data_IF_282935433427
#
_entry.id   IF_282935433427
#
_cell.length_a   1.000
_cell.length_b   1.000
_cell.length_c   1.000
_cell.angle_alpha   90.00
_cell.angle_beta   90.00
_cell.angle_gamma   90.00
#
_symmetry.space_group_name_H-M   'P 1'
#
loop_
_entity.id
_entity.type
_entity.pdbx_description
1 polymer ?
#
# COMPACT_ATOMS: atom_id res chain seq x y z
N UNK A 1 -7.09 45.13 -30.77
CA UNK A 1 -6.26 45.44 -30.07
C UNK A 1 -6.33 44.13 -28.86
N UNK A 2 -6.93 43.06 -29.65
CA UNK A 2 -7.23 41.84 -28.46
C UNK A 2 -6.92 40.81 -28.77
N UNK A 3 -5.74 40.64 -29.52
CA UNK A 3 -4.82 39.60 -30.06
C UNK A 3 -3.74 39.26 -29.40
N UNK A 4 -2.93 40.51 -28.73
CA UNK A 4 -1.40 40.90 -28.11
C UNK A 4 -1.87 40.02 -26.30
N UNK A 5 -2.85 40.51 -25.97
CA UNK A 5 -3.40 39.84 -24.55
C UNK A 5 -3.27 38.91 -24.61
N UNK A 6 -3.78 37.67 -25.40
CA UNK A 6 -4.44 36.28 -24.91
C UNK A 6 -3.10 35.02 -25.30
N UNK A 7 -1.67 35.64 -26.30
CA UNK A 7 -0.95 34.80 -26.30
C UNK A 7 0.00 35.14 -24.87
N UNK A 8 0.19 36.11 -24.27
CA UNK A 8 0.52 36.76 -22.41
C UNK A 8 -0.06 35.09 -21.65
N UNK A 9 -0.94 34.74 -21.76
CA UNK A 9 -1.57 34.43 -20.88
C UNK A 9 -1.44 33.06 -21.10
N UNK A 10 -1.58 32.53 -22.45
CA UNK A 10 -0.81 31.09 -22.54
C UNK A 10 0.75 30.80 -22.55
N UNK A 11 1.39 31.73 -22.21
CA UNK A 11 2.92 31.56 -21.96
C UNK A 11 3.00 31.50 -20.00
N UNK A 12 2.03 31.77 -19.04
CA UNK A 12 2.25 31.70 -18.57
C UNK A 12 1.46 30.46 -17.46
N UNK A 13 0.66 29.63 -18.41
CA UNK A 13 0.05 27.97 -17.98
C UNK A 13 1.07 26.82 -18.18
N UNK A 14 1.94 27.13 -19.20
CA UNK A 14 3.16 26.16 -19.38
C UNK A 14 4.18 26.15 -18.24
N UNK A 15 3.73 27.11 -17.45
CA UNK A 15 5.14 27.20 -16.50
C UNK A 15 4.26 26.48 -15.37
N UNK A 16 2.99 26.41 -15.23
CA UNK A 16 2.15 25.27 -13.97
C UNK A 16 2.27 23.77 -14.42
N UNK A 17 3.23 23.68 -15.48
CA UNK A 17 2.95 22.42 -15.34
C UNK A 17 4.09 21.72 -14.49
N UNK A 18 3.29 21.01 -13.66
CA UNK A 18 3.85 20.28 -12.42
C UNK A 18 4.73 19.47 -12.73
N UNK A 19 5.99 19.62 -12.28
CA UNK A 19 6.49 18.72 -12.56
C UNK A 19 6.74 17.52 -11.35
N UNK A 20 6.17 16.89 -11.65
CA UNK A 20 5.97 15.79 -11.06
C UNK A 20 7.44 14.96 -11.29
N UNK A 21 7.95 15.32 -10.81
CA UNK A 21 9.64 14.78 -10.75
C UNK A 21 9.46 14.12 -9.27
N UNK A 22 9.01 12.65 -9.86
CA UNK A 22 9.26 11.35 -8.79
C UNK A 22 10.81 11.79 -8.76
N UNK A 23 11.80 11.96 -7.40
CA UNK A 23 12.80 12.01 -6.56
C UNK A 23 12.63 10.46 -6.38
N UNK A 24 13.01 9.56 -6.92
CA UNK A 24 13.63 8.29 -6.67
C UNK A 24 15.14 8.76 -5.41
N UNK A 25 15.06 8.02 -3.93
CA UNK A 25 15.32 8.79 -2.94
C UNK A 25 16.60 7.55 -2.81
N UNK A 26 17.85 7.89 -2.48
CA UNK A 26 18.63 7.00 -1.73
C UNK A 26 17.98 5.60 -1.00
N UNK A 27 17.24 6.30 0.13
CA UNK A 27 16.76 5.37 1.03
C UNK A 27 15.26 5.57 1.18
N UNK A 28 14.85 4.44 1.03
CA UNK A 28 12.89 4.12 0.95
C UNK A 28 12.86 3.23 2.26
N UNK A 29 11.69 3.63 3.13
CA UNK A 29 11.15 2.58 4.00
C UNK A 29 10.17 1.96 3.55
N UNK A 30 9.99 0.67 3.94
CA UNK A 30 8.09 -0.07 3.53
C UNK A 30 8.48 -0.70 4.51
N UNK A 31 7.21 -0.95 5.29
CA UNK A 31 6.84 -1.67 6.08
C UNK A 31 7.87 -1.59 7.35
N UNK A 32 8.69 -2.72 7.50
CA UNK A 32 9.87 -2.88 8.54
C UNK A 32 11.19 -3.12 8.35
N UNK A 33 11.01 -2.76 6.41
CA UNK A 33 12.37 -2.57 5.89
C UNK A 33 12.94 -1.17 5.93
N UNK A 34 14.33 -0.78 5.61
CA UNK A 34 14.65 0.36 5.22
C UNK A 34 15.22 -0.62 3.96
N UNK A 35 15.47 0.47 2.51
CA UNK A 35 16.14 -0.41 1.41
C UNK A 35 17.16 1.10 1.18
N UNK A 36 18.06 1.13 0.92
CA UNK A 36 19.14 1.53 0.78
C UNK A 36 19.81 0.91 -0.68
N UNK A 37 20.21 2.35 -1.93
CA UNK A 37 20.75 2.16 -3.17
C UNK A 37 22.18 2.86 -2.80
N UNK A 38 23.23 2.30 -2.12
CA UNK A 38 24.41 3.07 -2.28
C UNK A 38 25.91 1.92 -3.07
N UNK A 39 25.88 1.98 -3.97
CA UNK A 39 26.93 1.01 -5.07
C UNK A 39 26.05 -0.44 -5.20
N UNK A 40 24.84 -0.56 -4.33
CA UNK A 40 24.55 -1.55 -4.66
C UNK A 40 22.72 -1.63 -3.82
N UNK A 41 21.64 -3.18 -3.62
CA UNK A 41 20.54 -3.01 -2.82
C UNK A 41 20.91 -3.58 -1.95
N UNK A 42 21.09 -2.38 -0.22
CA UNK A 42 21.05 -3.28 0.95
C UNK A 42 19.92 -2.88 1.35
N UNK A 43 19.36 -4.26 2.61
CA UNK A 43 18.23 -3.97 3.12
C UNK A 43 18.63 -4.27 4.62
N UNK A 44 17.89 -3.19 4.98
CA UNK A 44 18.22 -3.48 6.82
C UNK A 44 16.56 -3.41 7.68
N UNK A 45 16.26 -4.13 8.88
CA UNK A 45 15.31 -4.17 9.32
C UNK A 45 15.51 -2.74 10.28
N UNK A 46 14.24 -2.21 10.31
CA UNK A 46 14.05 -1.06 10.93
C UNK A 46 13.62 -0.78 11.80
N UNK A 47 13.75 -2.09 13.19
CA UNK A 47 13.78 -2.19 14.74
C UNK A 47 15.06 -2.55 14.83
N UNK A 48 16.02 -3.32 14.52
CA UNK A 48 17.04 -3.56 15.06
C UNK A 48 18.45 -2.79 13.88
N UNK A 49 18.21 -2.36 12.81
CA UNK A 49 19.15 -1.87 12.24
C UNK A 49 20.08 -2.91 11.72
N UNK A 50 19.71 -4.16 11.87
CA UNK A 50 20.23 -5.00 11.23
C UNK A 50 20.01 -5.53 9.80
N UNK A 51 21.34 -5.98 8.84
CA UNK A 51 21.23 -6.08 7.60
C UNK A 51 20.19 -7.71 7.63
N UNK A 52 19.49 -7.33 6.39
CA UNK A 52 18.56 -8.71 6.31
C UNK A 52 18.87 -9.30 5.61
N UNK A 53 18.67 -10.48 4.96
CA UNK A 53 19.39 -11.57 4.43
C UNK A 53 18.69 -11.70 3.27
N UNK A 54 17.31 -11.49 2.55
CA UNK A 54 16.67 -11.24 1.58
C UNK A 54 16.99 -10.10 0.40
N UNK A 55 18.40 -9.30 0.82
CA UNK A 55 19.25 -8.99 -0.34
C UNK A 55 20.47 -9.21 -0.34
N UNK A 56 20.76 -10.61 -0.47
CA UNK A 56 21.64 -11.86 -0.31
C UNK A 56 21.85 -12.20 -1.81
N UNK A 57 23.63 -11.43 -2.47
CA UNK A 57 23.12 -12.20 -4.44
C UNK A 57 22.82 -14.42 -3.93
N UNK A 58 22.14 -14.16 -5.43
CA UNK A 58 22.02 -13.66 -6.20
C UNK A 58 20.48 -13.02 -6.45
N UNK A 59 20.85 -11.62 -6.90
CA UNK A 59 19.38 -10.39 -6.85
C UNK A 59 18.88 -10.79 -8.19
N UNK A 60 17.17 -11.00 -8.46
CA UNK A 60 16.82 -11.56 -9.23
C UNK A 60 16.18 -10.54 -9.85
N UNK A 61 15.45 -10.00 -11.34
CA UNK A 61 14.90 -9.48 -11.83
C UNK A 61 13.48 -10.47 -11.65
N UNK A 62 12.26 -9.86 -12.13
CA UNK A 62 10.80 -10.65 -12.36
C UNK A 62 10.86 -12.22 -13.49
N UNK A 63 11.96 -11.90 -14.43
CA UNK A 63 12.45 -12.89 -15.24
C UNK A 63 13.03 -13.87 -15.04
N UNK A 64 13.85 -14.13 -13.44
CA UNK A 64 14.58 -14.35 -12.74
C UNK A 64 16.12 -14.75 -13.34
N UNK A 65 16.66 -13.53 -13.57
CA UNK A 65 17.78 -13.09 -13.98
C UNK A 65 18.55 -12.81 -13.04
N UNK A 66 19.74 -13.11 -12.48
CA UNK A 66 21.41 -12.35 -12.07
C UNK A 66 21.18 -11.09 -12.24
N UNK A 67 20.67 -9.79 -11.71
CA UNK A 67 21.17 -8.54 -12.07
C UNK A 67 21.74 -8.18 -10.74
N UNK A 68 22.37 -9.02 -9.71
CA UNK A 68 23.82 -8.11 -8.74
C UNK A 68 24.69 -7.44 -9.18
N UNK A 69 25.17 -7.81 -10.66
CA UNK A 69 26.38 -6.67 -10.83
C UNK A 69 25.64 -5.82 -11.58
N UNK A 70 25.04 -5.40 -12.01
CA UNK A 70 24.31 -4.06 -12.36
C UNK A 70 24.12 -3.01 -11.41
N UNK A 71 24.02 -3.60 -9.93
CA UNK A 71 23.46 -2.39 -9.06
C UNK A 71 24.64 -1.85 -8.28
N UNK A 72 25.77 -1.89 -8.92
CA UNK A 72 26.98 -1.47 -8.41
C UNK A 72 27.06 0.08 -8.63
N UNK A 73 26.15 0.62 -9.55
CA UNK A 73 26.06 1.81 -9.61
C UNK A 73 24.85 2.43 -9.19
N UNK A 74 24.23 1.83 -8.54
CA UNK A 74 23.11 2.09 -7.68
C UNK A 74 22.72 3.38 -7.02
N UNK A 75 21.83 4.05 -7.30
CA UNK A 75 22.03 5.38 -6.84
C UNK A 75 20.50 5.54 -5.90
N UNK A 76 19.25 5.36 -6.51
CA UNK A 76 18.20 5.40 -5.94
C UNK A 76 17.13 4.50 -5.62
N UNK A 77 16.06 4.11 -5.10
CA UNK A 77 15.35 2.94 -4.77
C UNK A 77 14.11 3.47 -4.97
N UNK A 78 13.27 2.82 -5.35
CA UNK A 78 11.57 2.96 -5.07
C UNK A 78 11.22 1.64 -4.83
N UNK A 79 9.92 1.48 -4.12
CA UNK A 79 9.19 0.40 -3.92
C UNK A 79 8.01 -0.04 -4.45
N UNK A 80 7.83 -0.60 -5.11
CA UNK A 80 6.50 -0.91 -5.88
C UNK A 80 6.23 -1.88 -5.58
N UNK A 81 4.79 -2.26 -4.62
CA UNK A 81 4.42 -3.87 -4.06
C UNK A 81 5.50 -4.87 -3.91
N UNK A 82 6.05 -6.04 -4.87
CA UNK A 82 7.04 -6.54 -4.14
C UNK A 82 8.33 -6.81 -4.68
N UNK A 83 8.10 -5.11 -5.62
CA UNK A 83 9.62 -4.90 -6.95
C UNK A 83 10.54 -3.88 -5.72
N UNK A 84 11.41 -3.67 -5.65
CA UNK A 84 12.54 -2.27 -5.81
C UNK A 84 12.78 -2.32 -7.24
N UNK A 85 12.70 -0.82 -7.70
CA UNK A 85 12.89 -0.31 -9.01
C UNK A 85 13.89 0.60 -8.18
N UNK A 86 15.15 0.20 -8.77
CA UNK A 86 16.71 0.96 -8.98
C UNK A 86 17.55 1.65 -9.61
N UNK A 87 17.47 2.81 -9.60
CA UNK A 87 17.90 3.59 -10.01
C UNK A 87 19.46 3.22 -10.22
N UNK A 88 20.44 3.19 -11.77
CA UNK A 88 21.62 2.51 -11.67
C UNK A 88 22.06 3.48 -13.08
N UNK A 89 23.57 3.91 -12.61
CA UNK A 89 24.22 4.76 -13.71
C UNK A 89 25.30 3.61 -14.34
N UNK A 90 24.95 2.68 -15.32
CA UNK A 90 25.68 1.91 -16.15
C UNK A 90 26.90 3.13 -17.06
N UNK A 91 28.37 3.04 -17.33
CA UNK A 91 29.20 3.22 -18.32
C UNK A 91 28.72 2.64 -19.59
N UNK A 92 28.51 3.55 -20.83
CA UNK A 92 28.15 3.08 -22.23
C UNK A 92 29.82 2.20 -22.64
N UNK A 93 29.84 2.54 -24.03
CA UNK A 93 30.82 1.60 -24.47
C UNK A 93 32.23 2.72 -24.77
N UNK A 94 31.84 3.75 -25.09
CA UNK A 94 32.84 5.15 -24.94
C UNK A 94 33.43 5.87 -23.17
N UNK A 95 32.41 4.88 -22.18
CA UNK A 95 32.87 5.19 -20.77
C UNK A 95 32.05 6.45 -19.91
N UNK A 96 31.01 6.73 -21.09
CA UNK A 96 30.17 7.59 -20.70
C UNK A 96 29.30 7.22 -19.54
N UNK A 97 28.32 7.69 -18.34
CA UNK A 97 27.40 7.54 -17.51
C UNK A 97 26.25 8.01 -18.05
N UNK A 98 25.51 6.72 -18.22
CA UNK A 98 24.30 6.81 -18.40
C UNK A 98 22.97 6.32 -17.72
N UNK A 99 21.48 7.19 -17.61
CA UNK A 99 20.75 6.55 -16.68
C UNK A 99 20.12 5.24 -17.13
N UNK A 100 20.31 4.11 -16.33
CA UNK A 100 19.10 3.07 -16.59
C UNK A 100 18.24 2.80 -14.93
N UNK A 101 17.15 1.44 -15.34
CA UNK A 101 16.31 1.24 -14.59
C UNK A 101 16.82 -0.16 -13.89
N UNK A 102 16.94 -0.83 -13.19
CA UNK A 102 16.85 -2.43 -12.46
C UNK A 102 15.66 -2.26 -12.08
N UNK A 103 15.02 -3.58 -11.85
CA UNK A 103 14.01 -4.09 -11.40
C UNK A 103 14.20 -4.93 -10.73
N UNK A 104 14.39 -5.25 -9.45
CA UNK A 104 14.71 -6.46 -8.15
C UNK A 104 13.22 -6.74 -7.89
N UNK A 105 13.59 -7.92 -7.95
CA UNK A 105 12.71 -9.05 -7.33
C UNK A 105 12.46 -9.02 -5.66
N UNK A 106 12.00 -8.41 -4.49
CA UNK A 106 11.83 -8.07 -3.17
C UNK A 106 10.44 -9.23 -2.19
N UNK A 107 9.96 -9.70 -3.20
CA UNK A 107 9.45 -10.34 -2.67
C UNK A 107 9.46 -11.41 -1.03
N UNK A 108 10.31 -11.84 -1.23
CA UNK A 108 10.73 -12.42 0.12
C UNK A 108 11.86 -11.44 1.11
N UNK A 109 11.95 -10.26 0.97
CA UNK A 109 12.37 -9.35 2.02
C UNK A 109 11.06 -9.30 3.43
N UNK A 110 9.90 -9.27 2.47
CA UNK A 110 8.61 -9.28 3.44
C UNK A 110 8.29 -10.84 4.02
N UNK A 111 8.44 -10.85 5.47
CA UNK A 111 7.70 -12.21 5.78
C UNK A 111 6.24 -11.95 5.05
N UNK A 112 5.80 -13.30 4.84
CA UNK A 112 4.73 -13.74 4.02
C UNK A 112 4.07 -14.12 5.45
N UNK A 113 3.11 -13.31 6.03
CA UNK A 113 2.31 -13.74 7.66
C UNK A 113 1.55 -14.52 6.91
N UNK A 114 1.80 -15.76 6.44
CA UNK A 114 1.51 -16.80 6.27
C UNK A 114 0.17 -17.12 7.81
N UNK A 115 -1.65 -16.95 7.00
CA UNK A 115 -1.98 -17.25 7.94
C UNK A 115 -2.57 -18.53 7.62
N UNK A 116 -2.43 -19.45 8.43
CA UNK A 116 -2.27 -20.79 8.46
C UNK A 116 -4.42 -21.13 8.31
N UNK A 117 -4.73 -21.64 7.21
CA UNK A 117 -6.04 -21.65 6.81
C UNK A 117 -7.06 -21.91 7.52
N UNK A 118 -6.93 -22.55 9.00
CA UNK A 118 -7.35 -23.20 10.05
C UNK A 118 -7.39 -22.56 11.17
N UNK A 119 -6.99 -21.07 10.94
CA UNK A 119 -6.86 -19.94 11.90
C UNK A 119 -7.49 -19.07 11.14
N UNK A 120 -8.01 -19.11 9.40
CA UNK A 120 -8.93 -17.96 9.13
C UNK A 120 -10.49 -18.33 8.68
N UNK A 121 -10.98 -19.49 9.72
CA UNK A 121 -12.16 -20.02 9.55
C UNK A 121 -12.87 -18.89 10.26
N UNK A 122 -14.11 -18.43 9.32
CA UNK A 122 -15.13 -17.70 10.37
C UNK A 122 -16.30 -18.89 11.12
N UNK A 123 -16.20 -18.47 12.22
CA UNK A 123 -16.96 -19.34 13.25
C UNK A 123 -17.93 -18.69 13.51
N UNK A 124 -19.43 -19.08 13.29
CA UNK A 124 -21.00 -18.71 14.11
C UNK A 124 -20.85 -19.60 15.30
N UNK A 125 -21.38 -19.00 16.17
CA UNK A 125 -22.27 -20.08 17.67
C UNK A 125 -23.71 -19.20 17.52
N UNK A 126 -24.53 -19.89 16.78
CA UNK A 126 -25.60 -19.28 17.73
C UNK A 126 -26.61 -19.56 18.39
N UNK A 127 -25.90 -20.62 19.49
CA UNK A 127 -26.79 -20.37 20.60
C UNK A 127 -25.97 -18.97 21.72
N UNK A 128 -25.14 -18.90 21.46
CA UNK A 128 -24.24 -17.20 22.19
C UNK A 128 -24.98 -16.36 21.10
N UNK A 129 -25.35 -16.40 19.79
CA UNK A 129 -25.64 -14.77 18.96
C UNK A 129 -23.84 -14.48 18.40
N UNK A 130 -23.14 -15.13 18.53
CA UNK A 130 -21.47 -14.67 18.31
C UNK A 130 -20.91 -15.36 16.67
N UNK A 131 -20.62 -14.26 15.88
CA UNK A 131 -20.21 -14.63 14.26
C UNK A 131 -18.46 -14.03 14.82
N UNK A 132 -17.66 -14.63 14.71
CA UNK A 132 -15.83 -14.46 14.60
C UNK A 132 -15.41 -14.62 13.50
N UNK A 133 -14.94 -13.40 12.71
CA UNK A 133 -14.16 -13.61 11.62
C UNK A 133 -12.61 -13.25 11.43
N UNK A 134 -11.85 -13.94 11.90
CA UNK A 134 -10.32 -13.98 11.72
C UNK A 134 -9.85 -12.88 11.12
N UNK A 135 -8.43 -12.93 10.97
CA UNK A 135 -7.92 -12.48 9.86
C UNK A 135 -8.53 -11.55 8.52
N UNK A 136 -8.91 -9.99 9.43
CA UNK A 136 -9.38 -9.14 8.65
C UNK A 136 -8.15 -8.29 8.50
N UNK A 137 -8.13 -7.80 7.30
CA UNK A 137 -6.88 -7.24 6.62
C UNK A 137 -7.25 -5.29 7.19
N UNK A 138 -6.14 -4.78 8.10
CA UNK A 138 -7.06 -3.08 8.52
C UNK A 138 -5.74 -2.46 8.59
N UNK A 139 -4.82 -1.66 7.93
CA UNK A 139 -3.84 -0.42 7.55
C UNK A 139 -2.75 -1.57 7.87
N UNK A 140 -2.53 -3.11 6.97
CA UNK A 140 -1.16 -3.72 7.12
C UNK A 140 -1.15 -4.58 8.00
N UNK A 141 -2.19 -4.53 8.95
CA UNK A 141 -2.59 -5.56 10.35
C UNK A 141 -3.60 -6.56 10.07
N UNK A 142 -3.54 -7.59 10.31
CA UNK A 142 -4.79 -8.66 11.17
C UNK A 142 -5.14 -8.61 11.93
N UNK A 143 -6.45 -8.51 12.22
CA UNK A 143 -7.19 -8.45 13.12
C UNK A 143 -8.55 -9.46 13.28
N UNK A 144 -9.13 -10.18 14.62
CA UNK A 144 -9.82 -11.07 15.05
C UNK A 144 -11.45 -10.00 14.89
N UNK A 145 -12.59 -9.95 14.25
CA UNK A 145 -13.35 -9.17 14.26
C UNK A 145 -14.49 -9.95 14.83
N UNK A 146 -15.33 -9.73 16.11
CA UNK A 146 -16.05 -10.68 16.84
C UNK A 146 -17.78 -9.47 16.34
N UNK A 147 -18.48 -10.29 16.18
CA UNK A 147 -19.79 -9.81 15.62
C UNK A 147 -20.91 -10.52 16.38
N UNK A 148 -21.75 -9.65 16.82
CA UNK A 148 -23.12 -10.07 17.65
C UNK A 148 -24.16 -10.32 17.22
N UNK A 149 -25.13 -10.77 17.62
CA UNK A 149 -26.35 -11.16 16.77
C UNK A 149 -27.01 -10.06 16.93
N UNK A 150 -27.80 -9.10 16.11
CA UNK A 150 -28.89 -8.11 16.09
C UNK A 150 -30.13 -8.94 16.28
N UNK A 151 -30.69 -8.68 17.47
CA UNK A 151 -32.05 -9.22 17.98
C UNK A 151 -32.51 -10.58 17.33
N UNK A 152 -33.80 -11.21 16.82
CA UNK A 152 -33.95 -12.44 16.20
C UNK A 152 -33.95 -12.63 14.85
N UNK A 153 -33.48 -11.53 14.19
CA UNK A 153 -32.79 -11.87 13.02
C UNK A 153 -31.17 -12.54 12.81
N UNK A 154 -30.74 -12.83 11.81
CA UNK A 154 -29.50 -13.27 11.15
C UNK A 154 -28.55 -11.92 10.74
N UNK A 155 -28.63 -11.31 11.21
CA UNK A 155 -28.38 -9.77 10.81
C UNK A 155 -27.04 -10.05 12.60
N UNK A 156 -25.70 -9.59 12.26
CA UNK A 156 -24.67 -9.35 12.59
C UNK A 156 -24.50 -8.16 12.97
N UNK A 157 -24.22 -7.47 14.03
CA UNK A 157 -23.38 -6.16 14.17
C UNK A 157 -22.04 -6.15 14.56
N UNK A 158 -21.45 -4.96 13.67
CA UNK A 158 -19.72 -5.04 14.37
C UNK A 158 -19.86 -4.39 15.82
N UNK A 159 -19.12 -5.39 16.29
CA UNK A 159 -18.29 -5.03 17.84
C UNK A 159 -16.61 -5.05 17.79
N UNK A 160 -16.11 -3.82 17.76
CA UNK A 160 -14.82 -4.31 17.85
C UNK A 160 -14.14 -3.75 19.15
N UNK A 161 -13.82 -4.80 19.84
CA UNK A 161 -12.95 -4.89 21.12
C UNK A 161 -11.41 -4.96 20.73
N UNK A 162 -10.80 -4.05 21.80
CA UNK A 162 -9.44 -3.73 21.55
C UNK A 162 -9.43 -2.39 21.94
N UNK A 163 -8.36 -1.98 22.16
CA UNK A 163 -7.54 -0.38 22.28
C UNK A 163 -7.61 0.18 20.94
N UNK A 164 -8.59 0.46 20.59
CA UNK A 164 -8.62 1.03 18.86
C UNK A 164 -8.62 2.11 19.07
N UNK A 165 -7.90 3.11 19.33
CA UNK A 165 -7.48 4.46 19.47
C UNK A 165 -7.86 5.27 18.43
N UNK A 166 -8.13 4.75 17.36
CA UNK A 166 -7.49 5.51 15.83
C UNK A 166 -9.30 5.07 15.07
N UNK A 167 -10.23 4.06 15.84
CA UNK A 167 -11.73 4.02 15.24
C UNK A 167 -12.82 4.60 16.34
N UNK A 168 -12.00 6.24 17.14
CA UNK A 168 -12.82 6.85 17.85
C UNK A 168 -13.56 7.79 16.78
N UNK A 169 -13.24 8.25 15.64
CA UNK A 169 -14.23 9.11 14.66
C UNK A 169 -15.02 8.64 13.44
N UNK A 170 -15.59 7.07 13.54
CA UNK A 170 -16.90 6.55 13.17
C UNK A 170 -17.72 7.33 13.12
N UNK A 171 -18.28 8.77 12.32
CA UNK A 171 -19.23 9.55 12.07
C UNK A 171 -20.15 8.15 11.33
N UNK A 172 -21.22 8.12 11.81
CA UNK A 172 -22.44 7.39 11.22
C UNK A 172 -23.25 8.62 10.90
N UNK A 173 -23.12 8.87 9.41
CA UNK A 173 -24.12 9.17 8.90
C UNK A 173 -25.42 8.64 8.67
N UNK A 174 -26.37 9.40 9.96
CA UNK A 174 -27.17 8.89 9.69
C UNK A 174 -27.93 10.21 8.86
N UNK A 175 -28.52 9.74 7.42
CA UNK A 175 -29.24 10.33 6.97
C UNK A 175 -30.80 9.71 6.96
N UNK A 176 -31.31 10.55 8.42
CA UNK A 176 -32.70 10.80 8.66
C UNK A 176 -33.24 12.15 8.19
N UNK A 177 -33.73 12.09 6.85
CA UNK A 177 -34.83 12.87 6.26
C UNK A 177 -35.61 12.36 4.90
N UNK A 178 -36.60 11.60 4.84
CA UNK A 178 -37.61 11.98 4.11
C UNK A 178 -39.12 11.11 4.66
N UNK A 179 -39.33 11.90 5.85
CA UNK A 179 -41.05 12.03 6.14
C UNK A 179 -41.94 12.94 5.48
N UNK A 180 -42.88 11.96 4.38
CA UNK A 180 -44.18 12.50 4.59
C UNK A 180 -45.24 12.20 3.54
N UNK A 181 -46.38 11.24 3.52
CA UNK A 181 -47.64 11.31 3.44
C UNK A 181 -47.96 11.50 1.66
N UNK A 182 -48.62 10.53 1.56
CA UNK A 182 -49.81 10.57 1.05
C UNK A 182 -51.02 9.47 1.34
N UNK A 183 -51.94 9.76 2.26
CA UNK A 183 -52.82 9.31 1.70
C UNK A 183 -53.58 9.20 1.35
N UNK A 184 -54.49 7.47 0.45
CA UNK A 184 -55.84 7.94 -0.15
C UNK A 184 -55.95 6.53 0.14
N UNK A 185 -57.19 6.49 0.39
CA UNK A 185 -58.29 5.31 0.80
C UNK A 185 -58.31 4.58 -0.84
N UNK A 186 -59.32 3.91 -1.10
CA UNK A 186 -60.51 3.08 -1.56
C UNK A 186 -59.74 2.10 -2.64
N UNK A 187 -60.25 0.55 -2.95
CA UNK A 187 -61.89 0.17 -2.20
C UNK A 187 -61.64 -1.09 -2.18
N UNK A 188 -63.03 -2.01 -1.67
CA UNK A 188 -63.79 -2.45 -1.73
C UNK A 188 -63.05 -4.30 -2.01
#
# INVERSE_FOLDING_TARGET
MYYLKIRQLSILIVLFAVINTAWAEQVVVKRDRIFIADGGLIVKDLHTGALNQCSAPPLLDPAGNDVTGLLGTATDVVIKHHYAIVTIHPLDSEGNPFVDTVTVDISNCFEIKTVTVDKCISTVDIERGLLIIPCVEYNGSYLTVHMDRRGNSDNWRVGFSGNNAEMKHYHRYDDDDYSRRYDDDDDD
#
